data_IF_524832977092
#
_entry.id   IF_524832977092
#
_cell.length_a   1.000
_cell.length_b   1.000
_cell.length_c   1.000
_cell.angle_alpha   90.00
_cell.angle_beta   90.00
_cell.angle_gamma   90.00
#
_symmetry.space_group_name_H-M   'P 1'
#
loop_
_entity.id
_entity.type
_entity.pdbx_description
1 polymer ?
#
# COMPACT_ATOMS: atom_id res chain seq x y z
N UNK A 1 3.96 11.44 19.91
CA UNK A 1 3.80 10.56 18.85
C UNK A 1 4.60 10.86 17.65
N UNK A 2 5.32 10.71 16.78
CA UNK A 2 5.79 10.75 15.70
C UNK A 2 5.19 10.42 14.29
N UNK A 3 4.09 11.55 14.29
CA UNK A 3 2.92 11.13 13.24
C UNK A 3 3.63 11.23 12.36
N UNK A 4 4.59 12.06 11.97
CA UNK A 4 5.38 12.45 10.20
C UNK A 4 6.01 11.08 10.15
N UNK A 5 6.99 10.48 10.91
CA UNK A 5 7.29 9.18 10.88
C UNK A 5 6.97 8.23 10.17
N UNK A 6 5.87 7.60 11.54
CA UNK A 6 5.06 7.06 11.10
C UNK A 6 4.01 7.12 9.62
N UNK A 7 3.57 7.86 9.22
CA UNK A 7 3.04 8.29 7.95
C UNK A 7 4.18 8.14 7.04
N UNK A 8 5.33 8.18 7.26
CA UNK A 8 6.52 7.74 5.99
C UNK A 8 6.83 6.32 6.48
N UNK A 9 6.50 5.62 7.28
CA UNK A 9 6.79 4.37 7.06
C UNK A 9 5.62 3.37 6.47
N UNK A 10 4.28 4.12 6.47
CA UNK A 10 3.27 3.45 5.93
C UNK A 10 3.35 3.68 4.13
N UNK A 11 3.66 4.53 3.84
CA UNK A 11 4.12 5.03 2.49
C UNK A 11 5.08 3.91 1.94
N UNK A 12 6.03 4.14 2.41
CA UNK A 12 7.00 3.19 2.11
C UNK A 12 6.85 1.45 1.95
N UNK A 13 5.60 1.31 2.64
CA UNK A 13 4.94 0.06 2.51
C UNK A 13 3.90 0.09 1.32
N UNK A 14 3.18 1.16 0.88
CA UNK A 14 2.27 1.02 0.22
C UNK A 14 3.15 1.09 -0.89
N UNK A 15 4.40 1.53 -1.16
CA UNK A 15 5.12 1.96 -2.48
C UNK A 15 6.13 0.35 -2.57
N UNK A 16 6.38 -0.51 -1.37
CA UNK A 16 6.56 -2.04 -2.04
C UNK A 16 5.48 -2.67 -1.99
N UNK A 17 4.15 -2.98 -1.71
CA UNK A 17 3.28 -3.26 -2.64
C UNK A 17 2.83 -3.14 -3.85
N UNK A 18 3.01 -1.57 -4.39
CA UNK A 18 2.74 -1.44 -5.59
C UNK A 18 3.69 -2.00 -6.19
N UNK A 19 4.95 -2.20 -6.09
CA UNK A 19 6.07 -2.61 -6.94
C UNK A 19 5.54 -4.43 -7.31
N UNK A 20 4.94 -4.92 -6.11
CA UNK A 20 4.79 -6.27 -5.74
C UNK A 20 3.33 -6.41 -6.46
N UNK A 21 3.13 -5.69 -6.90
CA UNK A 21 1.57 -5.51 -7.95
C UNK A 21 1.81 -5.50 -9.29
N UNK A 22 2.18 -4.51 -9.63
CA UNK A 22 2.79 -4.47 -11.14
C UNK A 22 3.62 -5.83 -10.95
N UNK A 23 4.43 -6.63 -10.32
CA UNK A 23 5.01 -8.12 -10.94
C UNK A 23 4.49 -8.72 -10.84
N UNK A 24 2.83 -8.78 -9.88
CA UNK A 24 1.96 -9.75 -10.51
C UNK A 24 1.27 -9.59 -11.37
N UNK A 25 1.01 -8.30 -12.17
CA UNK A 25 -0.02 -8.19 -12.96
C UNK A 25 1.16 -8.51 -14.41
N UNK A 26 2.38 -8.65 -14.33
CA UNK A 26 3.41 -8.81 -15.13
C UNK A 26 2.94 -10.71 -15.44
N UNK A 27 3.11 -11.33 -13.95
CA UNK A 27 2.83 -12.31 -14.14
C UNK A 27 1.65 -13.45 -14.78
N UNK A 28 0.76 -12.59 -13.81
CA UNK A 28 -0.81 -12.98 -14.24
C UNK A 28 -0.66 -13.00 -15.81
N UNK A 29 -0.53 -11.48 -16.94
CA UNK A 29 -0.30 -11.43 -18.00
C UNK A 29 0.51 -12.43 -18.92
N UNK A 30 1.26 -13.08 -18.27
CA UNK A 30 2.22 -14.12 -18.91
C UNK A 30 1.32 -15.88 -18.96
N UNK A 31 0.71 -15.98 -17.81
CA UNK A 31 0.83 -17.30 -17.45
C UNK A 31 -0.85 -17.41 -16.95
N UNK A 32 -2.07 -16.46 -17.39
CA UNK A 32 -3.16 -16.51 -16.85
C UNK A 32 -3.76 -17.17 -15.44
N UNK A 33 -3.13 -17.32 -14.25
CA UNK A 33 -3.13 -18.10 -13.01
C UNK A 33 -4.35 -17.22 -11.89
N UNK A 34 -5.46 -17.73 -12.01
CA UNK A 34 -7.33 -17.20 -11.66
C UNK A 34 -6.68 -17.03 -9.77
N UNK A 35 -5.48 -17.52 -9.43
CA UNK A 35 -5.25 -17.79 -7.76
C UNK A 35 -4.67 -16.03 -8.08
N UNK A 36 -3.96 -15.62 -8.73
CA UNK A 36 -3.33 -14.38 -8.65
C UNK A 36 -4.16 -13.14 -8.82
N UNK A 37 -5.79 -13.46 -8.96
CA UNK A 37 -6.27 -12.52 -9.01
C UNK A 37 -6.87 -12.33 -7.58
N UNK A 38 -6.70 -13.11 -6.63
CA UNK A 38 -7.66 -13.03 -6.07
C UNK A 38 -5.88 -12.80 -4.74
N UNK A 39 -4.91 -12.81 -4.99
CA UNK A 39 -3.81 -12.06 -4.66
C UNK A 39 -3.93 -10.88 -4.54
N UNK A 40 -3.68 -10.19 -5.93
CA UNK A 40 -3.85 -9.61 -6.05
C UNK A 40 -5.01 -7.77 -5.43
N UNK A 41 -5.94 -8.63 -4.97
CA UNK A 41 -7.30 -7.77 -4.49
C UNK A 41 -6.54 -7.96 -2.86
N UNK A 42 -6.59 -8.96 -2.42
CA UNK A 42 -5.98 -8.99 -1.17
C UNK A 42 -5.01 -7.64 -0.48
N UNK A 43 -3.78 -7.65 -1.61
CA UNK A 43 -2.87 -6.54 -1.47
C UNK A 43 -3.46 -5.05 -1.89
N UNK A 44 -3.86 -5.33 -2.63
CA UNK A 44 -5.45 -3.77 -3.12
C UNK A 44 -5.53 -3.24 -1.63
N UNK A 45 -6.11 -3.77 -1.22
CA UNK A 45 -6.85 -3.71 0.19
C UNK A 45 -6.19 -3.31 1.26
N UNK A 46 -5.07 -4.13 1.51
CA UNK A 46 -4.24 -3.58 2.53
C UNK A 46 -3.33 -2.38 2.54
N UNK A 47 -3.10 -1.96 0.49
CA UNK A 47 -2.53 -0.74 0.02
C UNK A 47 -3.42 0.18 0.50
N UNK A 48 -4.27 0.14 0.33
CA UNK A 48 -6.46 1.26 0.65
C UNK A 48 -5.99 1.85 2.01
N UNK A 49 -5.80 0.80 2.58
CA UNK A 49 -5.71 0.80 4.07
C UNK A 49 -4.86 1.44 4.48
N UNK A 50 -3.50 0.87 4.20
CA UNK A 50 -1.97 1.81 4.91
C UNK A 50 -2.27 3.38 4.32
N UNK A 51 -2.50 3.36 2.93
CA UNK A 51 -2.44 5.01 2.30
C UNK A 51 -3.69 5.65 3.01
N UNK A 52 -4.97 5.26 3.63
CA UNK A 52 -5.96 5.79 4.65
C UNK A 52 -5.30 6.08 5.44
N UNK A 53 -4.27 4.83 6.10
CA UNK A 53 -3.88 5.26 7.86
C UNK A 53 -2.60 6.60 7.58
N UNK A 54 -1.84 6.56 6.29
CA UNK A 54 -0.64 7.20 6.35
C UNK A 54 -1.55 8.75 6.11
N UNK A 55 -2.00 8.89 5.44
CA UNK A 55 -3.03 10.47 5.44
C UNK A 55 -3.38 10.69 6.61
N UNK A 56 -4.07 10.13 7.03
CA UNK A 56 -4.56 10.54 8.43
C UNK A 56 -3.67 10.95 9.80
N UNK A 57 -2.03 10.04 9.73
CA UNK A 57 -1.30 10.71 10.62
C UNK A 57 -0.86 11.84 10.13
N UNK A 58 -0.35 12.11 8.53
CA UNK A 58 -0.13 13.45 7.99
C UNK A 58 -0.79 14.80 8.23
N UNK A 59 -2.44 14.27 8.33
CA UNK A 59 -3.20 15.49 9.27
C UNK A 59 -2.81 15.66 10.45
N UNK A 60 -2.93 14.45 11.38
CA UNK A 60 -2.31 15.07 12.68
C UNK A 60 -1.56 15.27 13.00
N UNK A 61 0.02 15.15 12.18
CA UNK A 61 1.51 15.63 12.01
C UNK A 61 1.05 17.35 11.89
N UNK A 62 0.20 17.71 10.98
CA UNK A 62 0.16 18.88 10.70
C UNK A 62 -0.71 19.97 11.38
N UNK A 63 -1.77 19.34 12.11
CA UNK A 63 -2.50 19.54 13.49
C UNK A 63 -1.25 19.98 14.45
N UNK A 64 -0.94 19.09 14.73
CA UNK A 64 0.34 19.18 15.87
C UNK A 64 1.56 20.04 15.96
N UNK A 65 1.90 21.24 14.35
CA UNK A 65 3.05 21.75 14.70
C UNK A 65 1.78 23.25 14.31
#
# INVERSE_FOLDING_TARGET
>A
MDYKRMASEYLEEVARIDRRLEQLRRENRAHREADLWVRMGALMEIRDDLQATAHVLQRRAASCL
#
